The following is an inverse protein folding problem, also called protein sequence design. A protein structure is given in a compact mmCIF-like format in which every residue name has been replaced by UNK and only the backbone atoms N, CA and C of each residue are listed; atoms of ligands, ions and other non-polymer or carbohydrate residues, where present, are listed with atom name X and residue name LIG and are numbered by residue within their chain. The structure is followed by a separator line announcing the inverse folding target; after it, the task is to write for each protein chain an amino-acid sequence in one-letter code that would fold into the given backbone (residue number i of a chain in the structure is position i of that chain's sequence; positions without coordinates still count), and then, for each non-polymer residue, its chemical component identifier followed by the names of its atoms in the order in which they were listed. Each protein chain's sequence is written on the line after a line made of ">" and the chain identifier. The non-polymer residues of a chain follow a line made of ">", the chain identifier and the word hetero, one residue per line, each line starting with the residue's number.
data_IF_672388188534
#
_entry.id   IF_672388188534
#
_cell.length_a   1.000
_cell.length_b   1.000
_cell.length_c   1.000
_cell.angle_alpha   90.00
_cell.angle_beta   90.00
_cell.angle_gamma   90.00
#
_symmetry.space_group_name_H-M   'P 1'
#
loop_
_entity.id
_entity.type
_entity.pdbx_description
1 polymer ?
#
# COMPACT_ATOMS: atom_id res chain seq x y z
N UNK A 1 14.75 -2.07 -25.13
CA UNK A 1 14.36 -1.04 -24.18
C UNK A 1 13.35 -1.07 -23.40
N UNK A 2 13.69 -0.68 -22.40
CA UNK A 2 12.33 -0.70 -20.85
C UNK A 2 11.51 0.66 -21.65
N UNK A 3 9.96 0.28 -21.43
CA UNK A 3 9.24 1.42 -21.33
C UNK A 3 9.32 2.22 -20.44
N UNK A 4 9.72 3.77 -20.39
CA UNK A 4 9.87 4.57 -19.15
C UNK A 4 9.17 6.19 -19.79
N UNK A 5 8.25 6.87 -18.73
CA UNK A 5 7.61 7.75 -18.68
C UNK A 5 8.60 8.90 -19.63
N UNK A 6 7.03 9.30 -20.80
CA UNK A 6 8.05 10.68 -21.22
C UNK A 6 7.60 11.84 -20.22
N UNK A 7 6.44 11.99 -19.84
CA UNK A 7 6.21 13.29 -18.68
C UNK A 7 6.93 13.21 -17.44
N UNK A 8 7.36 13.89 -16.51
CA UNK A 8 8.09 13.97 -15.50
C UNK A 8 6.76 14.08 -14.31
N UNK A 9 5.30 14.68 -14.47
CA UNK A 9 4.27 14.55 -13.94
C UNK A 9 3.66 12.71 -13.84
N UNK A 10 4.50 12.09 -14.37
CA UNK A 10 3.88 10.40 -14.62
C UNK A 10 4.73 9.62 -13.76
N UNK A 11 4.59 8.34 -13.97
CA UNK A 11 5.59 6.88 -13.22
C UNK A 11 4.55 6.21 -14.12
N UNK A 12 5.70 5.32 -14.24
CA UNK A 12 4.98 3.94 -14.68
C UNK A 12 6.16 2.67 -13.68
N UNK A 13 4.80 1.62 -13.23
CA UNK A 13 5.43 0.84 -12.45
C UNK A 13 4.81 -0.91 -12.44
N UNK A 14 6.45 -1.33 -13.11
CA UNK A 14 5.88 -2.71 -13.69
C UNK A 14 6.40 -3.52 -11.89
N UNK A 15 5.61 -4.78 -12.31
CA UNK A 15 5.86 -6.01 -11.54
C UNK A 15 5.33 -7.09 -12.64
N UNK A 16 6.19 -7.89 -13.06
CA UNK A 16 6.17 -9.03 -13.99
C UNK A 16 5.11 -8.64 -15.07
N UNK A 17 4.27 -9.08 -15.44
CA UNK A 17 3.04 -8.14 -16.35
C UNK A 17 2.47 -7.45 -15.96
N UNK A 18 2.20 -6.99 -14.86
CA UNK A 18 1.43 -6.03 -14.51
C UNK A 18 2.24 -4.69 -14.52
N UNK A 19 1.72 -3.75 -15.31
CA UNK A 19 1.84 -2.73 -16.00
C UNK A 19 1.04 -1.45 -15.06
N UNK A 20 1.62 -0.48 -14.86
CA UNK A 20 0.55 0.86 -13.76
C UNK A 20 1.59 1.95 -14.49
N UNK A 21 0.20 3.10 -14.71
CA UNK A 21 0.52 4.28 -15.53
C UNK A 21 0.31 4.98 -14.33
N UNK A 22 0.93 5.76 -13.68
CA UNK A 22 0.08 6.66 -12.88
C UNK A 22 0.56 8.39 -12.89
N UNK A 23 -0.29 9.27 -13.94
CA UNK A 23 -0.44 10.20 -14.42
C UNK A 23 -1.14 11.48 -13.16
N UNK A 24 -0.28 12.61 -12.95
CA UNK A 24 -1.04 13.59 -12.69
C UNK A 24 -1.63 14.64 -13.19
N UNK A 25 -3.33 14.44 -13.35
CA UNK A 25 -4.10 15.60 -13.92
C UNK A 25 -4.09 16.81 -13.11
N UNK A 26 -3.69 18.17 -14.08
CA UNK A 26 -4.03 19.14 -13.29
C UNK A 26 -4.62 20.30 -14.21
N UNK A 27 -5.21 21.29 -13.22
CA UNK A 27 -6.01 22.21 -14.18
C UNK A 27 -6.76 21.78 -14.94
N UNK A 28 -7.18 20.57 -15.01
CA UNK A 28 -8.44 19.21 -15.83
C UNK A 28 -7.42 19.05 -17.09
N UNK A 29 -5.87 19.88 -17.27
CA UNK A 29 -5.68 19.04 -18.17
C UNK A 29 -5.15 17.10 -17.77
N UNK A 30 -5.31 16.54 -18.77
CA UNK A 30 -4.92 14.95 -19.31
C UNK A 30 -4.41 14.72 -19.77
N UNK A 31 -3.58 15.29 -21.01
CA UNK A 31 -3.01 15.19 -22.17
C UNK A 31 -1.81 14.60 -21.70
N UNK A 32 -0.96 15.22 -20.64
CA UNK A 32 0.07 14.36 -20.74
C UNK A 32 0.36 12.33 -19.98
N UNK A 33 -1.16 12.51 -19.35
CA UNK A 33 -1.25 11.00 -18.64
C UNK A 33 -2.09 10.40 -20.35
N UNK A 34 -3.16 10.60 -20.96
CA UNK A 34 -3.51 9.93 -21.88
C UNK A 34 -2.12 9.80 -23.03
N UNK A 35 -1.11 10.63 -23.20
CA UNK A 35 0.27 10.18 -24.46
C UNK A 35 0.87 9.30 -23.47
N UNK A 36 0.86 9.12 -22.31
CA UNK A 36 1.55 8.01 -21.64
C UNK A 36 1.14 6.85 -21.76
N UNK A 37 -0.28 6.76 -21.48
CA UNK A 37 -1.14 5.26 -22.43
C UNK A 37 -1.13 5.20 -23.73
N UNK A 38 -0.79 5.85 -24.57
CA UNK A 38 -0.81 5.65 -26.06
C UNK A 38 1.08 5.51 -26.50
N UNK A 39 1.75 5.95 -25.84
CA UNK A 39 3.19 5.70 -26.30
C UNK A 39 3.34 4.01 -25.38
N UNK A 40 2.49 3.90 -24.29
CA UNK A 40 2.76 2.31 -23.55
C UNK A 40 2.38 1.27 -24.34
N UNK A 41 0.43 2.10 -24.98
CA UNK A 41 0.09 0.88 -25.83
C UNK A 41 0.89 1.02 -27.23
N UNK A 42 1.56 1.69 -27.68
CA UNK A 42 2.48 1.62 -28.98
C UNK A 42 3.85 0.98 -29.09
N UNK A 43 4.14 1.07 -27.77
CA UNK A 43 5.61 0.39 -27.43
C UNK A 43 5.46 -1.20 -26.81
N UNK A 44 3.91 -1.28 -26.50
CA UNK A 44 3.53 -3.09 -26.35
C UNK A 44 3.39 -3.46 -28.12
N UNK A 45 2.66 -2.59 -28.78
CA UNK A 45 3.12 -3.19 -30.42
C UNK A 45 3.98 -3.70 -30.67
N UNK A 46 5.22 -2.63 -30.95
CA UNK A 46 6.26 -2.74 -31.23
C UNK A 46 7.46 -3.63 -30.74
N UNK A 47 6.84 -4.34 -29.20
CA UNK A 47 7.53 -5.77 -28.53
C UNK A 47 6.50 -6.59 -28.75
N UNK A 48 5.76 -6.49 -29.87
CA UNK A 48 4.52 -7.69 -30.04
C UNK A 48 4.19 -8.33 -28.68
N UNK A 49 3.77 -7.30 -27.57
CA UNK A 49 2.87 -7.20 -26.64
C UNK A 49 1.40 -7.04 -26.49
N UNK A 50 0.25 -8.05 -25.95
CA UNK A 50 -0.89 -7.78 -26.26
C UNK A 50 -1.05 -7.14 -25.11
N UNK A 51 -1.96 -6.12 -25.15
CA UNK A 51 -2.70 -5.32 -24.07
C UNK A 51 -3.89 -6.05 -23.70
N UNK A 52 -4.45 -6.45 -22.38
CA UNK A 52 -5.69 -6.86 -21.87
C UNK A 52 -6.88 -5.80 -21.98
N UNK A 53 -7.36 -4.93 -22.62
CA UNK A 53 -8.17 -3.99 -21.94
C UNK A 53 -9.04 -4.54 -21.01
N UNK A 54 -9.67 -5.66 -21.15
CA UNK A 54 -10.57 -6.03 -20.33
C UNK A 54 -10.34 -6.17 -18.60
N UNK A 55 -8.87 -6.81 -18.77
CA UNK A 55 -7.67 -6.59 -17.48
C UNK A 55 -7.55 -5.27 -17.02
N UNK A 56 -7.61 -4.46 -17.38
CA UNK A 56 -7.04 -3.04 -17.19
C UNK A 56 -8.06 -2.17 -16.86
N UNK A 57 -7.59 -1.90 -15.08
CA UNK A 57 -8.71 -0.76 -14.66
C UNK A 57 -8.01 0.64 -14.96
N UNK A 58 -9.00 1.69 -15.04
CA UNK A 58 -8.57 3.49 -14.27
C UNK A 58 -9.31 3.24 -13.62
N UNK A 59 -8.06 3.72 -12.15
CA UNK A 59 -9.04 4.07 -10.92
C UNK A 59 -8.35 5.84 -10.88
N UNK A 60 -9.35 6.73 -10.32
CA UNK A 60 -9.24 7.74 -10.53
C UNK A 60 -9.29 8.07 -8.80
N UNK A 61 -8.35 8.96 -8.41
CA UNK A 61 -8.36 9.71 -7.17
C UNK A 61 -8.30 11.16 -7.04
N UNK A 62 -9.19 11.40 -6.91
CA UNK A 62 -9.61 13.28 -7.15
C UNK A 62 -10.45 13.79 -6.05
N UNK A 63 -9.75 14.52 -4.80
CA UNK A 63 -10.16 15.27 -4.17
C UNK A 63 -10.30 16.75 -4.30
N UNK A 64 -10.22 17.50 -5.18
CA UNK A 64 -10.47 18.67 -5.41
C UNK A 64 -12.15 18.89 -5.17
N UNK A 65 -12.52 20.30 -4.52
CA UNK A 65 -13.58 21.02 -4.33
C UNK A 65 -14.23 21.10 -5.97
N UNK A 66 -14.10 21.85 -7.08
CA UNK A 66 -14.56 21.37 -7.87
C UNK A 66 -13.90 20.51 -9.85
N UNK A 67 -14.67 19.54 -9.41
CA UNK A 67 -14.33 18.55 -10.35
C UNK A 67 -14.57 18.81 -11.90
N UNK A 68 -13.17 18.69 -12.58
CA UNK A 68 -13.26 18.61 -14.21
C UNK A 68 -13.86 17.25 -14.16
N UNK A 69 -14.90 16.88 -15.24
CA UNK A 69 -14.98 15.90 -15.85
C UNK A 69 -14.04 14.79 -16.61
N UNK A 70 -13.37 13.67 -16.16
CA UNK A 70 -12.13 13.38 -16.73
C UNK A 70 -12.97 12.32 -17.65
N UNK A 71 -12.66 12.40 -19.28
CA UNK A 71 -13.02 11.84 -20.08
C UNK A 71 -12.90 10.52 -19.82
N UNK A 72 -13.42 9.41 -20.36
CA UNK A 72 -13.30 7.51 -20.78
C UNK A 72 -11.80 7.24 -21.37
N UNK A 73 -11.36 6.24 -20.57
CA UNK A 73 -10.29 6.10 -20.86
C UNK A 73 -10.61 4.83 -22.23
N UNK A 74 -9.86 4.82 -23.50
CA UNK A 74 -9.98 4.40 -24.37
C UNK A 74 -8.49 3.36 -24.50
N UNK A 75 -8.23 2.55 -25.10
CA UNK A 75 -7.01 2.08 -25.56
C UNK A 75 -7.39 1.10 -26.66
N UNK A 76 -6.84 1.12 -27.76
CA UNK A 76 -6.88 0.44 -28.70
C UNK A 76 -8.76 0.15 -28.94
N UNK A 77 -9.67 0.92 -29.16
CA UNK A 77 -10.72 1.00 -29.47
C UNK A 77 -11.37 0.63 -28.24
N UNK A 78 -10.99 0.07 -27.38
CA UNK A 78 -11.86 -0.54 -26.26
C UNK A 78 -12.15 0.21 -25.25
N UNK A 79 -13.00 0.68 -24.02
CA UNK A 79 -13.05 0.90 -23.01
C UNK A 79 -12.86 0.53 -22.03
N UNK A 80 -11.44 1.35 -21.25
CA UNK A 80 -11.12 0.52 -20.18
C UNK A 80 -11.95 0.81 -18.73
N UNK A 81 -12.89 0.18 -18.21
CA UNK A 81 -13.68 0.22 -16.88
C UNK A 81 -12.61 1.00 -15.96
N UNK A 82 -13.36 2.18 -15.74
CA UNK A 82 -13.23 2.78 -14.67
C UNK A 82 -14.26 2.39 -13.37
N UNK A 83 -13.18 2.19 -12.49
CA UNK A 83 -13.55 1.24 -10.59
C UNK A 83 -13.12 2.17 -9.54
N UNK A 84 -14.22 2.08 -8.93
CA UNK A 84 -13.87 2.55 -7.73
C UNK A 84 -12.61 2.48 -6.19
N UNK A 85 -12.32 0.78 -6.63
CA UNK A 85 -11.26 0.32 -6.29
C UNK A 85 -10.59 -0.89 -7.05
N UNK A 86 -9.36 -0.55 -6.53
CA UNK A 86 -8.75 -1.67 -7.45
C UNK A 86 -7.25 -2.14 -6.39
N UNK A 87 -7.49 -3.88 -6.55
CA UNK A 87 -6.31 -4.60 -6.10
C UNK A 87 -5.07 -4.65 -6.92
N UNK A 88 -4.67 -3.92 -6.33
CA UNK A 88 -3.16 -3.82 -6.55
C UNK A 88 -2.01 -4.66 -5.61
N UNK A 89 -1.32 -5.55 -6.59
CA UNK A 89 -0.17 -6.18 -6.23
C UNK A 89 -0.27 -6.96 -4.57
N UNK A 90 -1.78 -7.72 -4.01
CA UNK A 90 -2.67 -8.00 -3.13
C UNK A 90 -3.20 -6.81 -2.31
N UNK A 91 -3.32 -5.79 -2.77
CA UNK A 91 -3.56 -4.70 -1.88
C UNK A 91 -5.16 -4.16 -2.51
N UNK A 92 -5.97 -3.79 -1.58
CA UNK A 92 -7.06 -3.37 -2.19
C UNK A 92 -6.66 -1.63 -2.07
N UNK A 93 -7.14 -0.81 -3.36
CA UNK A 93 -6.84 0.47 -3.00
C UNK A 93 -8.08 1.49 -3.52
N UNK A 94 -8.54 2.04 -2.52
CA UNK A 94 -9.73 2.51 -3.24
C UNK A 94 -9.61 3.93 -3.66
N UNK A 95 -10.40 4.91 -4.47
CA UNK A 95 -10.53 5.92 -4.97
C UNK A 95 -10.83 7.35 -4.25
N UNK A 96 -10.85 6.74 -3.08
CA UNK A 96 -11.04 8.07 -1.73
C UNK A 96 -10.28 7.80 -0.58
N UNK A 97 -9.07 6.88 -1.10
CA UNK A 97 -8.11 6.13 0.05
C UNK A 97 -8.48 6.23 1.32
N UNK A 98 -10.00 5.54 1.08
CA UNK A 98 -10.57 4.76 2.65
C UNK A 98 -9.48 3.40 2.29
N UNK A 99 -9.83 2.92 3.75
CA UNK A 99 -9.03 1.42 3.71
C UNK A 99 -10.22 0.22 4.22
N UNK A 100 -11.26 0.62 4.08
CA UNK A 100 -12.18 -0.10 4.05
C UNK A 100 -12.45 -1.34 3.71
N UNK A 101 -12.65 -2.11 1.90
CA UNK A 101 -12.10 -2.76 1.25
C UNK A 101 -11.12 -3.26 1.91
N UNK A 102 -9.91 -2.88 1.78
CA UNK A 102 -8.78 -3.97 2.30
C UNK A 102 -8.83 -4.53 3.65
N UNK A 103 -9.44 -3.45 4.82
CA UNK A 103 -9.60 -3.84 5.96
C UNK A 103 -10.64 -4.79 6.30
N UNK A 104 -11.18 -5.46 5.38
CA UNK A 104 -12.89 -5.83 5.63
C UNK A 104 -12.07 -7.25 5.09
N UNK A 105 -11.26 -7.36 3.67
CA UNK A 105 -10.65 -8.37 3.18
C UNK A 105 -9.54 -9.14 4.15
N UNK A 106 -8.97 -8.59 5.06
CA UNK A 106 -8.10 -8.69 5.48
C UNK A 106 -8.42 -9.77 7.07
N UNK A 107 -10.08 -8.71 7.73
CA UNK A 107 -10.53 -9.46 8.72
C UNK A 107 -11.25 -10.80 7.97
N UNK A 108 -11.86 -11.04 6.82
CA UNK A 108 -12.22 -11.97 6.70
C UNK A 108 -11.18 -13.25 6.42
N UNK A 109 -9.94 -13.04 5.93
CA UNK A 109 -8.88 -14.05 5.68
C UNK A 109 -8.24 -14.48 7.03
N UNK A 110 -8.49 -13.46 7.97
CA UNK A 110 -7.37 -13.63 9.31
C UNK A 110 -8.86 -14.31 10.53
N UNK A 111 -9.85 -13.69 9.80
CA UNK A 111 -11.16 -14.86 11.06
C UNK A 111 -10.71 -16.55 10.32
N UNK A 112 -10.95 -16.73 9.26
CA UNK A 112 -10.81 -17.69 8.80
C UNK A 112 -9.24 -18.40 9.30
N UNK A 113 -8.04 -17.73 9.59
CA UNK A 113 -7.02 -18.54 9.86
C UNK A 113 -7.09 -18.63 11.66
N UNK A 114 -8.21 -17.87 11.75
CA UNK A 114 -8.34 -18.00 13.73
C UNK A 114 -9.10 -19.42 13.88
N UNK A 115 -9.51 -19.54 13.03
CA UNK A 115 -10.08 -21.28 13.21
C UNK A 115 -9.42 -21.98 13.33
N UNK A 116 -8.71 -22.15 11.74
CA UNK A 116 -7.52 -23.00 12.04
C UNK A 116 -6.80 -23.56 13.46
N UNK A 117 -6.78 -22.06 13.60
CA UNK A 117 -5.57 -22.22 15.01
C UNK A 117 -6.39 -22.20 16.52
N UNK A 118 -7.23 -22.27 16.28
CA UNK A 118 -8.24 -22.84 17.51
C UNK A 118 -8.40 -24.02 17.23
N UNK A 119 -8.93 -24.87 16.13
CA UNK A 119 -9.01 -26.54 15.47
C UNK A 119 -7.17 -27.04 16.17
N UNK A 120 -5.82 -26.43 16.03
CA UNK A 120 -4.94 -27.08 16.26
C UNK A 120 -4.67 -26.73 17.81
N UNK A 121 -4.57 -25.79 19.03
CA UNK A 121 -5.47 -25.61 20.07
C UNK A 121 -6.26 -26.93 21.00
N UNK A 122 -7.06 -27.21 20.13
CA UNK A 122 -7.69 -28.40 20.65
C UNK A 122 -7.05 -29.87 20.46
N UNK A 123 -6.37 -29.80 19.24
CA UNK A 123 -5.69 -31.05 19.00
C UNK A 123 -4.05 -30.93 20.48
N UNK A 124 -4.11 -30.43 20.55
CA UNK A 124 -3.12 -30.04 22.03
C UNK A 124 -1.77 -29.93 21.49
N UNK A 125 -2.00 -29.19 20.29
CA UNK A 125 -0.60 -28.79 19.57
C UNK A 125 0.08 -27.65 20.68
N UNK A 126 1.14 -27.47 20.62
CA UNK A 126 2.07 -27.26 21.24
C UNK A 126 1.87 -25.75 21.75
N UNK A 127 1.96 -25.22 22.57
CA UNK A 127 2.19 -23.63 22.21
C UNK A 127 3.46 -22.92 21.52
N UNK A 128 4.16 -23.40 21.62
CA UNK A 128 5.33 -22.96 20.46
C UNK A 128 4.81 -22.96 19.15
N UNK A 129 4.93 -24.29 18.75
CA UNK A 129 3.84 -24.32 17.28
C UNK A 129 2.90 -23.72 16.82
N UNK A 130 1.84 -23.11 17.80
CA UNK A 130 0.78 -22.09 17.71
C UNK A 130 1.47 -20.67 17.54
N UNK A 131 2.15 -20.36 17.90
CA UNK A 131 2.97 -19.02 17.62
C UNK A 131 3.63 -18.62 16.58
N UNK A 132 4.68 -19.96 15.83
CA UNK A 132 4.83 -20.16 14.43
C UNK A 132 3.41 -19.85 13.79
N UNK A 133 2.50 -20.88 13.92
CA UNK A 133 1.25 -21.09 12.89
C UNK A 133 0.69 -19.32 12.84
N UNK A 134 0.65 -19.05 14.12
CA UNK A 134 -0.02 -17.46 13.83
C UNK A 134 1.06 -16.52 13.56
N UNK A 135 2.58 -16.16 13.39
CA UNK A 135 3.16 -15.75 12.87
C UNK A 135 3.42 -16.20 11.23
N UNK A 136 3.42 -17.27 10.59
CA UNK A 136 3.23 -17.59 9.44
C UNK A 136 1.93 -17.18 8.83
N UNK A 137 1.05 -17.59 9.45
CA UNK A 137 -0.24 -17.61 8.51
C UNK A 137 -1.39 -16.30 8.86
N UNK A 138 -1.12 -15.88 10.24
CA UNK A 138 -1.70 -14.57 10.88
C UNK A 138 -1.51 -13.32 10.35
N UNK A 139 -0.54 -13.08 11.07
CA UNK A 139 1.00 -11.69 11.39
C UNK A 139 1.31 -11.58 9.82
N UNK A 140 1.37 -12.58 9.20
CA UNK A 140 1.81 -12.16 7.68
C UNK A 140 0.95 -11.73 6.83
N UNK A 141 -0.28 -12.04 7.11
CA UNK A 141 -1.24 -11.59 6.41
C UNK A 141 -1.23 -10.10 6.88
N UNK A 142 -1.67 -9.75 7.84
CA UNK A 142 -1.90 -8.51 9.03
C UNK A 142 -0.84 -7.78 8.64
N UNK A 143 0.43 -7.83 8.26
CA UNK A 143 1.87 -6.88 8.23
C UNK A 143 2.28 -6.91 6.78
N UNK A 144 1.70 -7.67 5.93
CA UNK A 144 1.94 -7.59 4.56
C UNK A 144 1.21 -5.71 3.78
N UNK A 145 2.19 -4.98 3.91
CA UNK A 145 2.19 -3.82 3.13
C UNK A 145 1.66 -2.73 4.21
N UNK A 146 1.31 -3.10 5.81
CA UNK A 146 0.85 -2.72 6.54
C UNK A 146 1.47 -1.28 7.09
N UNK A 147 2.90 -0.49 6.30
CA UNK A 147 3.52 1.07 6.67
C UNK A 147 2.03 1.64 5.75
N UNK A 148 1.29 1.03 4.46
CA UNK A 148 1.04 1.90 3.46
C UNK A 148 -0.46 2.23 4.04
N UNK A 149 -1.27 1.23 4.67
CA UNK A 149 -2.67 1.27 5.36
C UNK A 149 -3.05 1.64 6.78
N UNK A 150 -2.04 1.09 7.29
CA UNK A 150 -2.64 1.11 9.10
C UNK A 150 -2.47 2.39 10.05
N UNK A 151 -1.80 3.39 9.59
CA UNK A 151 -1.67 5.03 9.51
C UNK A 151 -3.10 5.70 9.44
N UNK A 152 -4.00 5.44 8.33
CA UNK A 152 -5.01 5.95 7.66
C UNK A 152 -6.41 5.56 7.68
N UNK A 153 -6.23 4.36 8.57
CA UNK A 153 -7.27 3.52 9.06
C UNK A 153 -8.15 4.38 10.18
N UNK A 154 -9.09 4.08 9.95
CA UNK A 154 -10.44 4.75 11.36
C UNK A 154 -9.84 3.82 12.94
N UNK A 155 -10.23 4.48 13.71
CA UNK A 155 -10.20 3.68 14.97
C UNK A 155 -10.65 2.56 14.97
N UNK A 156 -11.86 2.50 14.49
CA UNK A 156 -12.87 1.15 14.56
C UNK A 156 -12.41 0.27 13.51
N UNK A 157 -11.26 0.48 12.24
CA UNK A 157 -10.28 -0.63 11.83
C UNK A 157 -9.67 -0.94 12.38
N UNK A 158 -9.05 0.00 13.37
CA UNK A 158 -8.06 -0.67 14.03
C UNK A 158 -7.97 -1.11 15.26
N UNK A 159 -9.43 -0.99 15.54
CA UNK A 159 -9.85 -2.20 17.33
C UNK A 159 -10.15 -3.32 16.42
N UNK A 160 -10.69 -3.80 15.34
CA UNK A 160 -11.16 -4.89 14.72
C UNK A 160 -10.07 -5.34 14.78
N UNK A 161 -9.16 -4.88 13.50
CA UNK A 161 -7.70 -6.30 13.47
C UNK A 161 -6.97 -6.67 14.75
N UNK A 162 -6.94 -5.61 15.62
CA UNK A 162 -6.86 -5.64 17.10
C UNK A 162 -7.41 -7.00 17.72
N UNK A 163 -8.32 -7.36 17.41
CA UNK A 163 -9.35 -8.22 17.66
C UNK A 163 -9.19 -9.11 17.26
N UNK A 164 -8.79 -9.90 16.30
CA UNK A 164 -7.77 -11.19 15.69
C UNK A 164 -6.69 -11.18 16.48
N UNK A 165 -5.62 -10.18 16.70
CA UNK A 165 -4.41 -10.39 17.44
C UNK A 165 -4.84 -10.93 19.46
N UNK A 166 -5.80 -10.33 19.67
CA UNK A 166 -6.14 -10.66 20.80
C UNK A 166 -7.35 -11.84 21.12
N UNK A 167 -8.10 -12.27 20.12
CA UNK A 167 -8.20 -13.44 19.96
C UNK A 167 -7.44 -14.61 19.89
N UNK A 168 -6.55 -14.35 19.08
CA UNK A 168 -5.28 -15.49 19.09
C UNK A 168 -4.78 -15.32 19.83
N UNK A 169 -3.98 -14.51 21.10
CA UNK A 169 -3.37 -14.55 21.72
C UNK A 169 -4.40 -15.12 22.97
N UNK A 170 -5.50 -15.46 22.89
CA UNK A 170 -6.19 -15.86 24.10
C UNK A 170 -6.01 -17.35 23.66
N UNK A 171 -6.58 -17.75 22.93
CA UNK A 171 -6.55 -19.29 22.09
C UNK A 171 -5.12 -19.39 22.37
N UNK A 172 -3.63 -19.24 22.25
CA UNK A 172 -1.80 -19.59 22.38
C UNK A 172 -1.50 -19.52 23.50
N UNK A 173 -2.50 -18.68 24.69
CA UNK A 173 -2.25 -18.23 25.63
C UNK A 173 -0.77 -17.69 26.59
N UNK A 174 -0.63 -16.96 25.37
CA UNK A 174 0.87 -16.39 25.46
C UNK A 174 0.32 -15.06 25.08
N UNK A 175 1.40 -13.57 25.28
CA UNK A 175 1.32 -12.21 24.99
C UNK A 175 1.43 -12.43 23.35
N UNK A 176 0.87 -11.77 22.69
CA UNK A 176 1.39 -11.40 21.31
C UNK A 176 1.29 -9.63 21.06
N UNK A 177 2.40 -9.22 19.99
CA UNK A 177 3.01 -7.95 19.91
C UNK A 177 1.34 -7.17 19.07
N UNK A 178 0.90 -6.30 19.91
CA UNK A 178 -0.12 -5.27 18.82
C UNK A 178 0.22 -5.18 18.15
N UNK A 179 -1.02 -5.00 17.18
CA UNK A 179 -0.77 -4.16 15.77
C UNK A 179 -0.02 -2.85 15.67
N UNK A 180 -0.25 -1.82 16.68
CA UNK A 180 0.35 -0.94 16.41
C UNK A 180 1.80 -0.95 16.25
N UNK A 181 2.28 -2.01 17.17
CA UNK A 181 3.85 -2.12 17.53
C UNK A 181 4.18 -3.13 16.45
N UNK A 182 3.63 -3.79 15.84
CA UNK A 182 4.08 -4.80 14.42
C UNK A 182 3.96 -3.56 13.58
N UNK A 183 3.38 -2.37 13.25
CA UNK A 183 3.23 -1.24 12.03
C UNK A 183 4.41 -0.42 12.47
N UNK A 184 4.55 -0.38 13.53
CA UNK A 184 5.84 0.84 13.50
C UNK A 184 7.13 0.07 13.50
N UNK A 185 7.67 -0.96 13.82
CA UNK A 185 8.24 -2.13 13.78
C UNK A 185 8.67 -2.09 11.94
N UNK A 186 7.73 -2.45 11.28
CA UNK A 186 7.35 -2.92 9.61
C UNK A 186 7.93 -1.47 9.21
N UNK A 187 7.31 0.10 9.60
CA UNK A 187 7.98 1.30 9.39
C UNK A 187 9.34 0.86 9.53
N UNK A 188 10.11 1.01 10.58
CA UNK A 188 11.42 1.63 10.73
C UNK A 188 12.16 0.66 9.99
N UNK A 189 11.68 -1.04 9.71
CA UNK A 189 12.51 -1.85 8.83
C UNK A 189 12.78 -1.70 7.59
N UNK A 190 11.28 -0.70 7.30
CA UNK A 190 11.25 -0.36 5.69
C UNK A 190 12.36 0.75 5.14
N UNK A 191 12.05 1.60 6.02
CA UNK A 191 12.86 2.98 6.84
C UNK A 191 14.31 2.43 6.18
N UNK A 192 14.43 1.88 6.85
CA UNK A 192 16.18 1.46 7.21
C UNK A 192 16.76 1.12 6.20
N UNK A 193 15.78 0.19 5.43
CA UNK A 193 16.54 -0.35 4.09
C UNK A 193 16.75 0.56 3.11
N UNK A 194 15.10 1.50 2.94
CA UNK A 194 15.47 2.19 1.96
C UNK A 194 16.46 3.40 2.43
N UNK A 195 16.72 3.76 3.08
CA UNK A 195 17.99 4.76 3.74
C UNK A 195 19.11 4.31 3.49
N UNK A 196 19.45 2.59 3.57
CA UNK A 196 20.61 2.15 3.33
C UNK A 196 21.35 2.27 1.55
N UNK A 197 20.16 1.87 1.09
CA UNK A 197 19.92 1.43 -0.49
C UNK A 197 19.63 3.27 -1.41
N UNK A 198 21.31 3.51 -1.24
CA UNK A 198 20.78 4.72 -1.96
C UNK A 198 20.31 4.99 -3.41
N UNK A 199 20.17 3.76 -4.11
CA UNK A 199 19.50 3.87 -5.40
C UNK A 199 17.88 3.49 -5.58
N UNK A 200 17.63 3.13 -4.09
CA UNK A 200 16.30 3.04 -3.93
C UNK A 200 15.28 4.48 -4.43
N UNK A 201 14.53 4.63 -5.08
CA UNK A 201 13.28 6.16 -5.53
C UNK A 201 13.30 6.63 -4.83
N UNK A 202 12.66 6.16 -3.12
CA UNK A 202 12.78 6.78 -1.78
C UNK A 202 13.51 7.46 -1.01
N UNK A 203 14.60 7.06 -1.29
CA UNK A 203 15.72 7.72 -0.53
C UNK A 203 15.87 9.21 -0.49
N UNK A 204 15.82 9.94 -0.97
CA UNK A 204 15.79 11.36 -0.91
C UNK A 204 14.48 11.77 -0.18
N UNK A 205 13.55 10.86 0.14
CA UNK A 205 13.05 10.99 1.11
C UNK A 205 13.10 11.10 2.54
N UNK A 206 14.16 10.78 2.85
CA UNK A 206 14.97 10.58 4.12
C UNK A 206 16.14 11.68 4.17
N UNK A 207 16.43 12.84 4.38
CA UNK A 207 16.97 13.53 4.91
C UNK A 207 17.21 14.39 5.75
N UNK A 208 18.75 13.91 6.43
CA UNK A 208 18.89 14.55 7.75
C UNK A 208 18.79 15.97 7.56
N UNK A 209 18.49 16.21 8.40
CA UNK A 209 19.07 18.02 8.94
C UNK A 209 20.41 18.22 8.81
N UNK A 210 20.50 19.51 8.92
CA UNK A 210 22.53 20.08 9.34
C UNK A 210 22.72 19.14 10.48
N UNK A 211 22.55 19.11 11.82
CA UNK A 211 22.90 18.50 12.70
C UNK A 211 22.83 17.43 12.76
N UNK A 212 22.95 16.19 11.65
CA UNK A 212 22.46 14.81 11.37
C UNK A 212 21.75 14.17 12.23
N UNK A 213 20.95 14.77 13.31
CA UNK A 213 20.68 13.84 14.61
C UNK A 213 18.85 13.52 14.14
N UNK A 214 18.77 14.37 13.38
CA UNK A 214 16.88 14.24 12.92
C UNK A 214 16.77 14.19 10.94
N UNK A 215 15.84 13.70 11.25
CA UNK A 215 15.25 13.57 9.80
C UNK A 215 14.16 14.59 9.19
N UNK A 216 14.17 15.26 8.32
CA UNK A 216 13.17 16.63 7.79
C UNK A 216 11.83 16.08 7.82
N UNK A 217 11.07 16.29 8.97
CA UNK A 217 9.35 16.54 9.13
C UNK A 217 9.15 16.71 7.28
N UNK A 218 8.22 16.12 6.44
CA UNK A 218 7.46 16.47 5.72
C UNK A 218 6.79 17.33 5.78
N UNK A 219 6.71 18.57 5.77
CA UNK A 219 5.16 18.71 5.74
C UNK A 219 3.85 18.78 4.96
N UNK A 220 2.83 18.38 5.75
CA UNK A 220 1.46 17.95 5.36
C UNK A 220 0.69 18.73 5.31
N UNK A 221 -0.44 19.12 4.36
CA UNK A 221 -1.43 20.03 4.50
C UNK A 221 -2.72 19.36 5.02
N UNK A 222 -2.55 17.75 4.59
CA UNK A 222 -3.60 16.97 4.76
C UNK A 222 -3.53 15.96 5.59
N UNK A 223 -4.35 14.92 5.76
CA UNK A 223 -4.08 14.10 6.96
C UNK A 223 -4.05 12.80 6.05
N UNK A 224 -4.59 12.46 4.70
CA UNK A 224 -4.05 11.79 3.93
C UNK A 224 -2.56 11.37 3.53
N UNK A 225 -2.07 12.71 3.04
CA UNK A 225 -0.54 12.51 3.38
C UNK A 225 0.33 12.47 4.41
N UNK A 226 -0.21 13.26 5.15
CA UNK A 226 0.27 12.71 6.71
C UNK A 226 0.32 11.78 7.46
N UNK A 227 -0.83 10.90 7.07
CA UNK A 227 -0.95 9.39 7.41
C UNK A 227 -0.49 7.97 6.43
N UNK A 228 0.46 8.56 5.33
CA UNK A 228 1.26 8.02 4.41
C UNK A 228 2.50 7.68 4.87
N UNK A 229 3.00 6.74 3.90
CA UNK A 229 3.80 5.98 4.78
C UNK A 229 5.04 7.01 4.91
N UNK A 230 5.84 7.91 4.10
CA UNK A 230 6.90 8.57 4.41
C UNK A 230 6.68 9.37 5.62
N UNK A 231 5.65 10.23 5.93
CA UNK A 231 5.71 11.49 7.24
C UNK A 231 5.26 10.39 8.36
N UNK A 232 5.00 9.16 8.36
CA UNK A 232 5.10 8.09 9.40
C UNK A 232 6.37 7.59 9.75
N UNK A 233 6.87 7.21 8.61
CA UNK A 233 8.19 6.36 9.19
C UNK A 233 9.33 7.67 9.20
N UNK A 234 9.63 8.63 8.98
CA UNK A 234 10.16 9.69 9.46
C UNK A 234 9.95 9.88 10.89
N UNK A 235 8.76 9.80 11.35
CA UNK A 235 7.91 10.52 12.87
C UNK A 235 8.57 9.04 13.40
N UNK A 236 8.68 7.90 13.10
CA UNK A 236 8.72 6.79 13.54
C UNK A 236 10.39 6.67 14.17
N UNK A 237 11.36 7.06 13.02
CA UNK A 237 12.58 7.72 13.26
C UNK A 237 13.18 8.32 14.06
N UNK A 238 12.86 9.66 13.86
CA UNK A 238 13.28 10.88 15.01
C UNK A 238 12.62 10.35 16.39
N UNK A 239 11.69 9.82 16.45
CA UNK A 239 10.79 9.30 17.74
C UNK A 239 12.14 8.06 18.43
N UNK A 240 12.58 7.78 17.88
CA UNK A 240 13.96 6.12 18.14
C UNK A 240 14.90 6.96 18.36
N UNK A 241 15.51 8.19 17.53
CA UNK A 241 16.61 8.69 17.79
C UNK A 241 16.22 9.94 19.44
N UNK A 242 15.07 10.16 19.86
CA UNK A 242 15.50 11.13 20.86
C UNK A 242 15.45 10.42 21.88
N UNK A 243 15.57 8.86 22.31
CA UNK A 243 16.29 8.03 23.28
C UNK A 243 17.44 7.93 23.34
#
# INVERSE_FOLDING_TARGET
>A
HDCTPAHQSNTIVKFADDTTVVGLISGGDESAYRDEVERLSSWCKDNNLLLNTKKTKELIIDYRRHKTEIQPLIISDDYVERVADFRFLGVSIEGNLSWSVNTSELLKKTQQRLYFLRVLRKNNITQRLLVSFYRASIESILTYCIGIWYASCTVAQRKALQGVINAAQRTIGCPLLKLKDLHSSRCLKRAHNIIKDTSHPGHSMFELLPSGKRYRTTYTRTNRLKHSFYPIAISCLNATKSR
#
